data_IF_205295554975
#
_entry.id   IF_205295554975
#
_cell.length_a   1.000
_cell.length_b   1.000
_cell.length_c   1.000
_cell.angle_alpha   90.00
_cell.angle_beta   90.00
_cell.angle_gamma   90.00
#
_symmetry.space_group_name_H-M   'P 1'
#
loop_
_entity.id
_entity.type
_entity.pdbx_description
1 polymer ?
#
# COMPACT_ATOMS: atom_id res chain seq x y z
N UNK A 1 -15.92 17.41 -10.09
CA UNK A 1 -14.79 17.44 -8.73
C UNK A 1 -15.08 15.89 -8.04
N UNK A 2 -14.71 15.60 -8.04
CA UNK A 2 -14.81 13.83 -7.42
C UNK A 2 -14.69 14.70 -6.06
N UNK A 3 -16.16 14.13 -5.06
CA UNK A 3 -16.02 14.19 -3.61
C UNK A 3 -15.10 12.88 -3.02
N UNK A 4 -14.32 13.10 -2.61
CA UNK A 4 -13.21 12.14 -1.86
C UNK A 4 -14.27 12.00 -0.79
N UNK A 5 -13.75 10.06 -0.43
CA UNK A 5 -14.46 9.58 0.75
C UNK A 5 -13.51 9.31 1.87
N UNK A 6 -13.91 10.15 2.92
CA UNK A 6 -13.26 9.82 4.39
C UNK A 6 -13.66 8.32 4.98
N UNK A 7 -13.18 7.62 5.22
CA UNK A 7 -13.26 5.90 5.96
C UNK A 7 -12.37 6.15 6.77
N UNK A 8 -13.09 6.16 8.42
CA UNK A 8 -12.44 6.03 9.31
C UNK A 8 -13.12 4.49 10.25
N UNK A 9 -11.65 4.23 10.51
CA UNK A 9 -11.69 2.44 11.24
C UNK A 9 -11.38 2.93 13.15
N UNK A 10 -12.62 2.58 13.63
CA UNK A 10 -11.52 2.83 15.03
C UNK A 10 -11.42 1.08 15.50
N UNK A 11 -10.59 1.08 15.82
CA UNK A 11 -9.96 -0.06 16.36
C UNK A 11 -8.91 -0.02 17.21
N UNK A 12 -9.01 -1.05 18.23
CA UNK A 12 -7.73 -1.15 19.60
C UNK A 12 -6.70 -1.97 19.07
N UNK A 13 -5.33 -1.82 19.94
CA UNK A 13 -4.21 -2.73 19.41
C UNK A 13 -4.51 -3.66 19.43
N UNK A 14 -4.03 -4.76 18.69
CA UNK A 14 -4.28 -6.14 18.39
C UNK A 14 -5.79 -6.67 18.03
N UNK A 15 -6.54 -5.86 17.14
CA UNK A 15 -7.52 -5.60 16.83
C UNK A 15 -8.07 -6.21 15.30
N UNK A 16 -7.00 -6.73 14.68
CA UNK A 16 -7.18 -6.69 13.42
C UNK A 16 -6.49 -5.39 12.04
N UNK A 17 -6.82 -4.19 12.23
CA UNK A 17 -6.49 -2.87 11.49
C UNK A 17 -5.64 -3.19 10.70
N UNK A 18 -4.34 -3.93 11.01
CA UNK A 18 -4.00 -4.85 9.43
C UNK A 18 -3.78 -5.32 8.76
N UNK A 19 -4.92 -6.10 9.39
CA UNK A 19 -5.41 -6.75 8.76
C UNK A 19 -6.82 -6.58 7.58
N UNK A 20 -7.36 -5.84 8.21
CA UNK A 20 -8.41 -5.30 7.50
C UNK A 20 -7.39 -4.07 6.52
N UNK A 21 -6.81 -3.29 6.59
CA UNK A 21 -6.13 -2.37 5.95
C UNK A 21 -5.06 -2.94 4.50
N UNK A 22 -4.70 -4.11 4.87
CA UNK A 22 -4.30 -4.50 4.20
C UNK A 22 -5.68 -5.67 3.26
N UNK A 23 -6.52 -5.68 3.23
CA UNK A 23 -7.83 -6.00 2.54
C UNK A 23 -8.28 -4.58 1.56
N UNK A 24 -8.31 -3.86 2.67
CA UNK A 24 -8.80 -2.19 1.35
C UNK A 24 -7.79 -2.18 0.59
N UNK A 25 -6.29 -2.18 0.71
CA UNK A 25 -5.34 -2.32 -0.55
C UNK A 25 -5.70 -3.37 -1.47
N UNK A 26 -5.66 -4.79 -1.31
CA UNK A 26 -5.89 -5.67 -2.19
C UNK A 26 -6.82 -5.52 -2.73
N UNK A 27 -8.22 -5.15 -2.33
CA UNK A 27 -8.89 -4.70 -3.09
C UNK A 27 -9.40 -3.67 -4.07
N UNK A 28 -8.46 -2.75 -3.99
CA UNK A 28 -8.07 -1.82 -5.27
C UNK A 28 -6.85 -2.06 -6.11
N UNK A 29 -6.20 -3.08 -5.48
CA UNK A 29 -5.66 -3.41 -6.78
C UNK A 29 -6.32 -4.35 -7.19
N UNK A 30 -6.97 -5.37 -7.05
CA UNK A 30 -7.72 -5.68 -8.07
C UNK A 30 -9.20 -5.22 -8.75
N UNK A 31 -9.06 -4.29 -8.78
CA UNK A 31 -10.04 -3.26 -8.90
C UNK A 31 -9.27 -2.65 -10.87
N UNK A 32 -7.67 -2.24 -10.64
CA UNK A 32 -7.25 -1.96 -10.97
C UNK A 32 -5.92 -2.51 -10.74
N UNK A 33 -5.34 -3.02 -11.60
CA UNK A 33 -3.69 -3.50 -11.86
C UNK A 33 -2.62 -2.81 -11.71
N UNK A 34 -2.41 -1.54 -11.85
CA UNK A 34 -1.50 -0.32 -11.90
C UNK A 34 -2.01 0.43 -10.84
N UNK A 35 -3.16 0.08 -9.81
CA UNK A 35 -3.76 1.02 -8.91
C UNK A 35 -2.66 1.44 -7.88
N UNK A 36 -1.52 0.36 -7.40
CA UNK A 36 -0.42 0.37 -7.14
C UNK A 36 0.44 1.72 -6.71
N UNK A 37 0.34 2.03 -7.94
CA UNK A 37 1.05 3.68 -8.20
C UNK A 37 0.41 4.97 -7.52
N UNK A 38 -0.74 5.02 -7.81
CA UNK A 38 -1.85 5.72 -7.40
C UNK A 38 -2.10 5.83 -5.37
N UNK A 39 -1.73 4.67 -4.88
CA UNK A 39 -2.57 4.48 -3.52
C UNK A 39 -0.66 4.63 -2.65
N UNK A 40 -1.02 5.33 -1.82
CA UNK A 40 -0.32 5.76 -0.56
C UNK A 40 -0.89 4.90 0.48
N UNK A 41 -0.02 3.99 1.06
CA UNK A 41 -0.45 3.86 2.61
C UNK A 41 0.98 4.01 3.22
N UNK A 42 0.38 4.81 4.30
CA UNK A 42 1.70 5.36 5.62
C UNK A 42 1.28 4.40 6.84
N UNK A 43 2.23 4.65 7.82
CA UNK A 43 2.64 3.81 9.01
C UNK A 43 3.57 4.52 10.10
N UNK A 44 3.40 4.27 11.18
CA UNK A 44 4.48 5.42 12.15
C UNK A 44 5.80 4.82 12.06
N UNK A 45 5.86 3.38 12.00
CA UNK A 45 7.75 3.01 12.13
C UNK A 45 7.78 2.11 10.64
N UNK A 46 9.20 2.35 10.58
CA UNK A 46 9.85 0.90 9.68
C UNK A 46 9.40 0.01 9.49
N UNK A 47 9.61 -0.74 10.83
CA UNK A 47 8.57 -1.76 11.06
C UNK A 47 7.45 -2.48 10.77
N UNK A 48 6.48 -1.68 10.92
CA UNK A 48 5.16 -1.74 10.49
C UNK A 48 4.77 -2.03 9.12
N UNK A 49 5.80 -0.50 8.03
CA UNK A 49 5.84 -0.42 7.10
C UNK A 49 6.28 -1.30 6.38
N UNK A 50 7.53 -2.28 6.76
CA UNK A 50 7.94 -3.76 6.33
C UNK A 50 7.22 -4.62 6.48
N UNK A 51 6.78 -4.80 7.14
CA UNK A 51 5.24 -5.98 7.88
C UNK A 51 4.01 -6.06 6.53
N UNK A 52 3.88 -4.89 6.64
CA UNK A 52 2.46 -4.34 5.62
C UNK A 52 3.07 -4.58 3.97
N UNK A 53 4.16 -4.41 3.47
CA UNK A 53 4.48 -4.84 2.47
C UNK A 53 4.44 -6.16 2.02
N UNK A 54 5.29 -6.83 3.25
CA UNK A 54 5.25 -8.34 3.06
C UNK A 54 4.34 -9.61 3.34
N UNK A 55 3.37 -8.55 3.74
CA UNK A 55 1.71 -9.61 3.99
C UNK A 55 0.97 -8.73 2.82
N UNK A 56 1.42 -7.87 1.80
CA UNK A 56 0.69 -7.76 0.31
C UNK A 56 1.17 -8.41 -0.46
N UNK A 57 2.47 -8.31 -0.35
CA UNK A 57 3.61 -9.61 -1.50
C UNK A 57 2.85 -10.87 -1.22
N UNK A 58 3.05 -11.36 0.20
CA UNK A 58 3.05 -13.03 0.38
C UNK A 58 1.65 -13.17 0.22
N UNK A 59 0.01 -12.20 0.53
CA UNK A 59 -1.24 -12.54 -0.13
C UNK A 59 -1.43 -12.34 -1.41
N UNK A 60 -0.71 -11.55 -2.13
CA UNK A 60 -0.48 -11.73 -3.63
C UNK A 60 0.02 -13.26 -4.59
N UNK A 61 1.17 -13.91 -3.41
CA UNK A 61 1.59 -14.82 -4.12
C UNK A 61 0.87 -16.48 -3.48
N UNK A 62 -0.32 -15.92 -2.54
CA UNK A 62 -0.61 -17.36 -2.39
C UNK A 62 -2.11 -17.44 -2.87
N UNK A 63 -2.71 -16.26 -3.40
CA UNK A 63 -3.65 -15.99 -4.40
C UNK A 63 -2.86 -16.23 -6.22
N UNK A 64 -1.73 -15.71 -6.35
CA UNK A 64 -1.65 -16.99 -7.55
C UNK A 64 -0.90 -17.86 -7.89
N UNK A 65 -0.70 -19.13 -6.41
CA UNK A 65 -0.24 -19.93 -6.67
C UNK A 65 -1.40 -20.73 -5.99
N UNK A 66 -2.11 -20.43 -6.11
CA UNK A 66 -3.60 -20.95 -5.19
C UNK A 66 -3.52 -22.01 -4.11
N UNK A 67 -2.80 -20.53 -3.02
CA UNK A 67 -2.91 -21.32 -1.52
C UNK A 67 -3.69 -20.66 -0.81
N UNK A 68 -4.09 -20.97 0.33
CA UNK A 68 -5.41 -20.59 0.98
C UNK A 68 -4.84 -18.92 1.53
N UNK A 69 -5.99 -17.87 1.64
CA UNK A 69 -6.12 -16.49 1.54
C UNK A 69 -7.33 -15.87 2.10
N UNK A 70 -7.04 -15.63 3.65
CA UNK A 70 -8.48 -14.99 3.27
C UNK A 70 -9.11 -14.00 3.46
N UNK A 71 -8.12 -13.22 2.18
CA UNK A 71 -8.82 -12.16 1.01
C UNK A 71 -9.78 -12.72 -0.16
N UNK A 72 -9.53 -13.76 -0.05
CA UNK A 72 -10.29 -14.66 -1.54
C UNK A 72 -11.87 -13.75 -1.82
N UNK A 73 -12.24 -14.28 -0.54
CA UNK A 73 -14.22 -14.05 -0.56
C UNK A 73 -13.76 -12.43 -0.71
N UNK A 74 -13.41 -11.49 -0.31
CA UNK A 74 -13.72 -10.57 0.33
C UNK A 74 -13.27 -9.76 -1.46
N UNK A 75 -12.38 -10.12 -2.09
CA UNK A 75 -11.83 -9.61 -3.15
C UNK A 75 -13.07 -9.91 -4.35
N UNK A 76 -13.38 -11.34 -4.17
CA UNK A 76 -14.55 -11.96 -4.79
C UNK A 76 -15.83 -11.15 -4.93
N UNK A 77 -16.12 -10.90 -3.72
CA UNK A 77 -17.48 -9.70 -3.23
C UNK A 77 -17.34 -8.54 -4.21
N UNK A 78 -15.89 -8.14 -3.79
CA UNK A 78 -16.01 -6.77 -3.97
C UNK A 78 -16.31 -6.50 -5.17
N UNK A 79 -15.46 -7.14 -5.76
CA UNK A 79 -14.99 -6.97 -7.42
C UNK A 79 -16.34 -7.97 -8.30
N UNK A 80 -16.83 -8.74 -8.18
CA UNK A 80 -17.87 -9.73 -9.21
C UNK A 80 -16.77 -10.76 -9.40
N UNK A 81 -15.32 -10.78 -9.38
CA UNK A 81 -14.83 -11.53 -10.27
C UNK A 81 -14.40 -13.00 -9.51
N UNK A 82 -14.83 -14.30 -10.49
CA UNK A 82 -14.21 -15.58 -10.34
C UNK A 82 -12.95 -15.58 -9.55
N UNK A 83 -12.74 -16.83 -8.50
CA UNK A 83 -11.37 -17.20 -7.76
C UNK A 83 -10.39 -17.58 -9.44
N UNK A 84 -10.85 -18.20 -10.39
CA UNK A 84 -9.62 -18.37 -10.95
C UNK A 84 -9.11 -16.89 -12.16
N UNK A 85 -9.61 -15.93 -12.01
CA UNK A 85 -9.94 -14.71 -12.14
C UNK A 85 -8.75 -13.87 -11.31
N UNK A 86 -9.27 -14.14 -10.82
CA UNK A 86 -8.39 -13.51 -9.32
C UNK A 86 -7.03 -14.27 -9.53
N UNK A 87 -6.72 -15.69 -9.30
CA UNK A 87 -5.80 -15.84 -9.05
C UNK A 87 -4.45 -15.97 -10.28
N UNK A 88 -4.95 -15.77 -11.26
CA UNK A 88 -4.50 -14.72 -12.55
C UNK A 88 -4.01 -13.49 -12.05
N UNK A 89 -5.24 -13.15 -12.28
CA UNK A 89 -4.42 -11.28 -11.82
C UNK A 89 -3.63 -10.89 -10.68
N UNK A 90 -3.70 -11.76 -9.23
CA UNK A 90 -2.90 -11.68 -8.56
C UNK A 90 -1.26 -11.82 -9.00
N UNK A 91 -0.88 -13.15 -9.95
CA UNK A 91 0.38 -13.38 -10.43
C UNK A 91 0.92 -11.73 -10.85
N UNK A 92 -0.28 -11.11 -12.05
CA UNK A 92 0.42 -9.85 -13.22
C UNK A 92 0.37 -9.30 -12.05
N UNK A 93 -0.26 -8.27 -11.28
CA UNK A 93 -0.45 -7.73 -10.05
C UNK A 93 0.98 -7.86 -9.58
N UNK A 94 1.52 -8.51 -9.20
CA UNK A 94 2.63 -9.09 -8.14
C UNK A 94 3.86 -8.83 -9.21
N UNK A 95 3.78 -9.63 -10.54
CA UNK A 95 4.86 -9.47 -11.17
C UNK A 95 5.21 -7.53 -11.74
N UNK A 96 4.16 -6.95 -12.52
CA UNK A 96 3.79 -5.58 -12.18
C UNK A 96 4.44 -4.73 -11.10
N UNK A 97 4.42 -5.23 -9.39
CA UNK A 97 4.97 -4.50 -8.44
C UNK A 97 6.39 -4.72 -8.03
N UNK A 98 6.67 -5.99 -8.30
CA UNK A 98 8.08 -6.59 -8.53
C UNK A 98 9.23 -5.63 -9.18
N UNK A 99 8.88 -5.40 -10.53
CA UNK A 99 9.18 -5.22 -12.13
C UNK A 99 9.13 -3.54 -11.34
N UNK A 100 8.41 -2.86 -10.86
CA UNK A 100 8.03 -1.31 -10.76
C UNK A 100 7.79 -1.06 -9.01
N UNK A 101 9.05 -2.03 -8.32
CA UNK A 101 8.87 -1.69 -6.57
C UNK A 101 8.99 -0.22 -6.23
N UNK A 102 9.80 0.39 -7.07
CA UNK A 102 9.89 1.60 -6.24
C UNK A 102 8.36 3.18 -6.61
N UNK A 103 7.55 2.34 -7.15
CA UNK A 103 5.62 3.10 -7.15
C UNK A 103 5.10 2.03 -6.26
N UNK A 104 5.58 1.21 -5.84
CA UNK A 104 4.86 0.62 -4.82
C UNK A 104 4.79 1.41 -3.50
N UNK A 105 4.01 2.30 -2.96
CA UNK A 105 4.18 3.44 -2.16
C UNK A 105 3.43 2.90 -0.68
N UNK A 106 4.15 2.00 -0.01
CA UNK A 106 3.99 1.87 1.24
C UNK A 106 5.12 2.31 2.12
N UNK A 107 5.05 3.23 3.19
CA UNK A 107 6.61 4.28 3.66
C UNK A 107 5.46 4.48 5.19
N UNK A 108 7.09 4.92 5.97
CA UNK A 108 6.20 5.87 7.25
C UNK A 108 5.55 7.13 6.55
N UNK A 109 4.87 7.71 7.50
CA UNK A 109 4.77 9.59 7.50
C UNK A 109 5.93 10.30 7.52
N UNK A 110 7.08 10.03 8.15
CA UNK A 110 8.19 10.72 8.28
C UNK A 110 9.01 10.70 6.95
N UNK A 111 8.77 9.49 6.37
CA UNK A 111 9.78 9.00 4.46
C UNK A 111 8.71 10.03 3.31
N UNK A 112 7.42 9.73 3.99
CA UNK A 112 6.59 10.59 3.01
C UNK A 112 6.38 11.81 3.21
N UNK A 113 6.37 12.99 3.96
CA UNK A 113 7.27 14.43 3.94
C UNK A 113 8.51 14.33 4.08
N UNK A 114 9.74 14.13 3.81
CA UNK A 114 10.77 14.33 3.71
C UNK A 114 11.00 13.97 1.95
N UNK A 115 9.90 12.83 1.43
CA UNK A 115 9.61 13.02 -0.04
C UNK A 115 8.82 14.47 -0.75
N UNK A 116 8.22 15.03 0.17
CA UNK A 116 7.37 15.99 -0.29
C UNK A 116 8.29 17.14 -0.17
N UNK A 117 9.46 17.73 1.14
CA UNK A 117 9.83 18.52 1.28
C UNK A 117 10.55 18.32 -0.17
N UNK A 118 11.37 17.68 -0.51
CA UNK A 118 12.55 17.21 -1.11
C UNK A 118 12.16 17.56 -3.06
N UNK A 119 10.76 17.43 -2.69
CA UNK A 119 10.05 17.64 -4.17
C UNK A 119 10.32 19.21 -4.39
N UNK A 120 9.28 19.67 -3.54
CA UNK A 120 9.18 21.09 -3.10
C UNK A 120 10.22 21.96 -2.97
N UNK A 121 11.60 21.38 -2.32
CA UNK A 121 13.01 22.10 -2.54
C UNK A 121 13.87 22.14 -4.07
N UNK A 122 13.42 21.28 -4.97
CA UNK A 122 13.88 21.15 -5.95
C UNK A 122 13.32 22.00 -6.93
N UNK A 123 11.70 22.15 -6.52
CA UNK A 123 10.78 22.84 -7.46
C UNK A 123 11.07 24.67 -7.51
N UNK A 124 11.94 25.09 -5.95
CA UNK A 124 12.35 26.29 -5.42
C UNK A 124 13.77 27.00 -5.99
N UNK A 125 14.46 26.00 -6.35
CA UNK A 125 15.75 25.40 -7.02
C UNK A 125 16.51 25.48 -6.03
N UNK A 126 16.61 24.96 -4.66
CA UNK A 126 17.40 24.82 -3.63
C UNK A 126 18.07 23.50 -4.00
N UNK A 127 19.41 23.66 -3.80
CA UNK A 127 20.22 22.04 -4.11
C UNK A 127 19.99 20.93 -3.41
N UNK A 128 19.86 20.14 -3.36
CA UNK A 128 19.36 18.33 -3.30
C UNK A 128 20.79 17.91 -1.79
N UNK A 129 21.01 18.43 -1.62
CA UNK A 129 22.47 18.61 -0.29
C UNK A 129 21.84 18.69 1.39
N UNK A 130 20.98 19.44 1.30
CA UNK A 130 20.54 19.94 2.63
C UNK A 130 19.70 18.17 3.40
N UNK A 131 20.21 18.33 4.65
CA UNK A 131 19.99 17.07 5.87
C UNK A 131 18.70 18.00 5.97
N UNK A 132 17.34 17.38 6.64
CA UNK A 132 16.21 17.60 7.33
C UNK A 132 16.74 17.05 8.27
N UNK A 133 17.21 17.72 9.20
CA UNK A 133 17.00 17.57 10.77
C UNK A 133 15.01 17.45 11.31
N UNK A 134 14.48 16.30 11.71
CA UNK A 134 13.65 16.48 12.74
C UNK A 134 13.86 16.60 13.96
N UNK A 135 13.31 17.42 14.63
CA UNK A 135 13.59 17.71 16.31
C UNK A 135 12.46 17.16 16.98
N UNK A 136 12.91 16.02 17.82
CA UNK A 136 12.60 15.27 18.18
C UNK A 136 12.45 16.07 20.21
N UNK A 137 12.55 16.89 19.73
CA UNK A 137 12.09 17.75 21.36
C UNK A 137 10.81 17.62 21.56
N UNK A 138 10.03 16.40 23.03
CA UNK A 138 9.04 17.21 23.35
C UNK A 138 9.43 15.74 24.52
#
# INVERSE_FOLDING_TARGET
MSVGTLTIYSASAGSGKTHQLTGIYLERLFRSRLSYRRILAVTFTHKATAEMKDRILNELDKLATGRPSSYLTDISGSTGKSETTIRKEAGEILTSILHDFSRFSVSTIDSFYQKIVRAFARDIGIHSGFDIEIDHTM
#
